data_IF_847087657093
#
_entry.id   IF_847087657093
#
_cell.length_a   1.000
_cell.length_b   1.000
_cell.length_c   1.000
_cell.angle_alpha   90.00
_cell.angle_beta   90.00
_cell.angle_gamma   90.00
#
_symmetry.space_group_name_H-M   'P 1'
#
loop_
_entity.id
_entity.type
_entity.pdbx_description
1 polymer ?
#
# COMPACT_ATOMS: atom_id res chain seq x y z
N UNK A 1 22.74 -6.08 3.75
CA UNK A 1 22.59 -3.86 4.50
C UNK A 1 21.22 -3.87 5.15
N UNK A 2 21.14 -3.45 6.59
CA UNK A 2 19.95 -3.01 6.53
C UNK A 2 18.99 -2.37 5.48
N UNK A 3 17.60 -2.63 5.15
CA UNK A 3 16.50 -2.21 4.15
C UNK A 3 16.13 -0.93 4.84
N UNK A 4 15.51 0.04 4.44
CA UNK A 4 15.45 1.54 5.06
C UNK A 4 13.92 1.78 4.47
N UNK A 5 13.05 2.11 5.28
CA UNK A 5 11.66 2.72 5.58
C UNK A 5 12.05 4.39 5.34
N UNK A 6 11.42 4.69 4.27
CA UNK A 6 11.29 6.29 3.76
C UNK A 6 9.80 7.02 4.41
N UNK A 7 10.16 8.03 5.07
CA UNK A 7 9.17 8.99 5.20
C UNK A 7 9.04 10.18 4.17
N UNK A 8 8.55 10.08 3.45
CA UNK A 8 8.35 11.07 2.13
C UNK A 8 7.59 12.57 2.31
N UNK A 9 8.37 13.41 2.54
CA UNK A 9 7.87 14.85 2.72
C UNK A 9 8.24 15.34 1.12
N UNK A 10 7.27 15.64 0.78
CA UNK A 10 6.65 16.60 -0.28
C UNK A 10 6.16 18.03 -0.12
N UNK A 11 7.21 19.19 -0.36
CA UNK A 11 7.30 20.54 -0.42
C UNK A 11 6.80 20.79 1.08
N UNK A 12 6.42 19.98 2.05
CA UNK A 12 6.49 20.53 3.02
C UNK A 12 6.63 19.12 4.42
N UNK A 13 6.80 19.64 5.06
CA UNK A 13 7.69 18.27 6.63
C UNK A 13 6.20 17.40 6.81
N UNK A 14 6.09 16.38 7.42
CA UNK A 14 5.20 15.03 6.88
C UNK A 14 5.48 14.70 8.13
N UNK A 15 5.29 14.81 9.22
CA UNK A 15 5.37 14.04 10.87
C UNK A 15 4.62 13.28 11.22
N UNK A 16 3.50 13.00 10.41
CA UNK A 16 2.69 11.88 10.69
C UNK A 16 3.38 10.35 10.03
N UNK A 17 4.04 11.05 8.49
CA UNK A 17 4.96 10.37 7.43
C UNK A 17 5.87 9.42 8.44
N UNK A 18 6.73 10.74 9.20
CA UNK A 18 7.91 10.02 10.11
C UNK A 18 7.42 9.27 10.73
N UNK A 19 6.44 9.16 12.43
CA UNK A 19 5.88 8.52 13.01
C UNK A 19 5.89 6.92 12.27
N UNK A 20 5.02 7.41 11.19
CA UNK A 20 4.72 5.86 10.67
C UNK A 20 6.12 5.33 10.40
N UNK A 21 7.22 5.62 9.67
CA UNK A 21 8.13 4.84 9.09
C UNK A 21 8.92 4.58 10.21
N UNK A 22 9.22 5.57 11.24
CA UNK A 22 10.34 4.77 12.44
C UNK A 22 9.10 3.59 13.58
N UNK A 23 8.26 3.67 13.19
CA UNK A 23 6.89 2.58 13.65
C UNK A 23 7.40 0.97 12.89
N UNK A 24 7.14 1.47 11.74
CA UNK A 24 7.44 0.25 10.64
C UNK A 24 8.57 -0.24 10.66
N UNK A 25 9.75 0.61 10.76
CA UNK A 25 11.18 0.27 10.67
C UNK A 25 11.65 -0.51 11.65
N UNK A 26 11.34 0.04 12.98
CA UNK A 26 11.36 -0.56 14.40
C UNK A 26 11.25 -2.26 14.59
N UNK A 27 10.04 -2.13 14.02
CA UNK A 27 8.97 -3.78 14.00
C UNK A 27 10.13 -4.39 13.01
N UNK A 28 10.14 -3.94 11.78
CA UNK A 28 11.14 -4.57 10.69
C UNK A 28 12.31 -4.87 10.86
N UNK A 29 13.04 -4.09 12.02
CA UNK A 29 14.10 -4.11 12.25
C UNK A 29 15.43 -3.21 10.61
N UNK A 30 14.58 -2.56 10.31
CA UNK A 30 14.79 -1.99 8.82
C UNK A 30 15.26 -0.10 9.83
N UNK A 31 16.16 0.44 8.99
CA UNK A 31 16.44 1.68 9.31
C UNK A 31 14.62 2.93 9.06
N UNK A 32 15.20 3.88 9.87
CA UNK A 32 14.25 4.97 8.70
C UNK A 32 14.53 6.15 8.86
N UNK A 33 14.82 6.89 7.43
CA UNK A 33 14.73 7.68 7.17
C UNK A 33 13.64 9.07 6.42
N UNK A 34 14.02 10.19 6.45
CA UNK A 34 13.13 11.03 5.93
C UNK A 34 13.79 11.65 5.00
N UNK A 35 12.97 11.51 3.63
CA UNK A 35 13.52 12.15 2.24
C UNK A 35 12.77 13.39 1.84
N UNK A 36 13.59 14.62 1.38
CA UNK A 36 12.59 15.95 1.04
C UNK A 36 12.62 15.89 -0.25
N UNK A 37 11.14 16.02 -0.81
CA UNK A 37 11.29 16.14 -2.64
C UNK A 37 10.73 17.43 -2.64
N UNK A 38 10.48 18.06 -3.94
CA UNK A 38 9.96 18.92 -4.23
C UNK A 38 10.77 20.18 -4.92
N UNK A 39 9.81 21.22 -5.61
CA UNK A 39 10.63 22.42 -6.32
C UNK A 39 11.04 23.68 -4.92
N UNK A 40 10.70 23.56 -4.02
CA UNK A 40 10.62 24.71 -3.06
C UNK A 40 11.11 24.75 -1.82
N UNK A 41 12.04 23.61 -1.92
CA UNK A 41 12.63 23.12 -0.46
C UNK A 41 14.41 23.00 -0.73
N UNK A 42 15.03 24.09 0.00
CA UNK A 42 16.04 24.42 0.05
C UNK A 42 17.30 23.60 -0.97
N UNK A 43 18.05 24.55 -1.25
CA UNK A 43 19.34 24.00 -2.61
C UNK A 43 19.87 22.02 -2.41
N UNK A 44 19.11 21.29 -1.64
CA UNK A 44 19.18 20.03 -1.21
C UNK A 44 18.58 19.21 -1.58
N UNK A 45 16.94 19.77 -2.03
CA UNK A 45 15.97 18.79 -2.40
C UNK A 45 15.71 17.69 -3.52
N UNK A 46 15.33 17.06 -3.29
CA UNK A 46 15.82 15.84 -4.56
C UNK A 46 14.15 16.35 -5.03
N UNK A 47 14.29 16.10 -7.02
CA UNK A 47 13.19 16.24 -7.86
C UNK A 47 12.48 14.81 -7.66
N UNK A 48 11.30 15.27 -7.82
CA UNK A 48 10.23 14.06 -7.91
C UNK A 48 11.07 12.87 -9.05
N UNK A 49 11.10 13.81 -9.95
CA UNK A 49 12.02 12.42 -11.27
C UNK A 49 13.10 11.77 -10.73
N UNK A 50 14.01 12.41 -10.00
CA UNK A 50 14.94 11.40 -8.78
C UNK A 50 14.45 10.70 -8.48
N UNK A 51 13.64 10.48 -7.85
CA UNK A 51 13.26 9.69 -6.36
C UNK A 51 13.21 8.62 -6.86
N UNK A 52 12.87 7.04 -7.84
CA UNK A 52 12.99 6.10 -8.05
C UNK A 52 14.78 5.61 -8.19
N UNK A 53 15.55 6.18 -8.29
CA UNK A 53 16.64 6.39 -8.37
C UNK A 53 17.34 6.26 -6.92
N UNK A 54 16.68 7.46 -6.62
CA UNK A 54 17.56 7.48 -5.22
C UNK A 54 16.44 6.36 -4.05
N UNK A 55 15.85 5.90 -4.54
CA UNK A 55 15.48 4.84 -3.63
C UNK A 55 15.82 3.62 -3.71
N UNK A 56 16.55 3.19 -4.88
CA UNK A 56 17.00 2.19 -5.18
C UNK A 56 18.45 2.06 -4.59
N UNK A 57 19.40 3.30 -4.90
CA UNK A 57 20.76 3.50 -4.03
C UNK A 57 20.77 3.28 -2.90
N UNK A 58 19.72 4.05 -2.07
CA UNK A 58 19.84 3.59 -0.85
C UNK A 58 19.15 2.20 -0.36
N UNK A 59 18.72 1.23 -1.16
CA UNK A 59 17.48 0.13 -0.55
C UNK A 59 16.77 0.22 0.15
N UNK A 60 15.47 1.19 -0.24
CA UNK A 60 14.44 1.72 0.24
C UNK A 60 13.45 0.45 0.05
N UNK A 61 12.55 -0.08 1.47
CA UNK A 61 11.81 -0.95 1.51
C UNK A 61 10.31 -0.96 1.38
N UNK A 62 10.36 0.55 2.13
CA UNK A 62 8.69 0.90 1.62
C UNK A 62 9.12 2.68 1.66
N UNK A 63 8.03 3.39 1.04
CA UNK A 63 7.59 4.64 1.37
C UNK A 63 6.44 5.22 2.24
N UNK A 64 6.63 5.60 3.05
CA UNK A 64 5.13 6.48 3.54
C UNK A 64 5.03 7.67 3.37
N UNK A 65 3.83 8.27 3.06
CA UNK A 65 3.52 9.85 2.67
C UNK A 65 2.06 9.98 3.01
N UNK A 66 2.08 11.15 3.55
CA UNK A 66 1.17 12.10 4.53
C UNK A 66 0.62 12.65 3.30
N UNK A 67 -0.77 12.68 3.42
CA UNK A 67 -1.62 12.79 2.32
C UNK A 67 -2.85 13.94 3.25
N UNK A 68 -3.04 15.30 2.95
CA UNK A 68 -4.03 15.91 2.95
C UNK A 68 -4.79 16.72 1.56
N UNK A 69 -6.00 16.13 1.96
CA UNK A 69 -6.86 16.75 0.64
C UNK A 69 -6.29 15.82 -0.23
N UNK A 70 -7.59 16.14 -1.94
CA UNK A 70 -7.55 15.38 -2.70
C UNK A 70 -6.14 16.02 -4.01
N UNK A 71 -5.61 17.34 -3.80
CA UNK A 71 -4.60 17.34 -4.61
C UNK A 71 -3.67 16.92 -4.05
N UNK A 72 -3.27 16.49 -3.03
CA UNK A 72 -1.92 15.51 -2.58
C UNK A 72 -1.99 14.39 -3.07
N UNK A 73 -3.41 13.96 -2.46
CA UNK A 73 -3.49 12.82 -2.84
C UNK A 73 -2.69 12.03 -4.44
N UNK A 74 -3.57 13.42 -5.32
CA UNK A 74 -3.25 12.78 -6.53
C UNK A 74 -1.72 13.42 -6.80
N UNK A 75 -0.89 14.23 -6.55
CA UNK A 75 0.54 14.49 -6.42
C UNK A 75 1.39 13.09 -6.09
N UNK A 76 0.92 12.75 -4.89
CA UNK A 76 1.51 11.47 -4.50
C UNK A 76 1.34 9.96 -5.26
N UNK A 77 0.31 10.25 -5.85
CA UNK A 77 0.07 8.65 -6.71
C UNK A 77 0.44 8.71 -8.17
N UNK A 78 0.74 10.20 -8.95
CA UNK A 78 1.92 10.63 -9.85
C UNK A 78 3.19 10.09 -9.39
N UNK A 79 4.03 10.25 -8.03
CA UNK A 79 4.90 10.54 -7.80
C UNK A 79 5.20 8.66 -7.41
N UNK A 80 4.13 7.68 -6.69
CA UNK A 80 4.61 6.68 -5.99
C UNK A 80 4.16 5.17 -7.37
N UNK A 81 3.61 6.02 -8.39
CA UNK A 81 3.19 5.00 -9.76
C UNK A 81 4.21 4.20 -10.41
N UNK A 82 5.37 4.86 -10.07
CA UNK A 82 6.57 4.08 -10.90
C UNK A 82 7.51 3.82 -9.79
N UNK A 83 6.99 3.38 -8.88
CA UNK A 83 8.03 2.93 -8.20
C UNK A 83 8.42 1.71 -7.48
N UNK A 84 9.12 0.54 -7.58
CA UNK A 84 9.38 -1.28 -6.74
C UNK A 84 8.73 -1.21 -6.08
N UNK A 85 8.43 -0.04 -5.00
CA UNK A 85 8.23 -0.46 -3.49
C UNK A 85 6.79 -0.22 -3.25
N UNK A 86 6.23 -0.66 -2.16
CA UNK A 86 5.10 -0.41 -1.90
C UNK A 86 5.11 1.17 -0.87
N UNK A 87 3.83 2.06 -1.28
CA UNK A 87 4.01 3.13 -0.07
C UNK A 87 2.81 3.45 0.26
N UNK A 88 2.97 3.77 1.53
CA UNK A 88 1.58 3.77 2.40
C UNK A 88 0.89 5.20 2.32
N UNK A 89 0.17 5.45 2.71
CA UNK A 89 -0.59 6.88 2.30
C UNK A 89 -1.23 6.82 4.12
N UNK A 90 -0.47 7.64 4.51
CA UNK A 90 -1.34 8.17 6.11
C UNK A 90 -1.77 9.44 6.00
N UNK A 91 -3.04 9.83 7.14
CA UNK A 91 -3.46 11.27 7.15
C UNK A 91 -3.13 12.01 8.21
N UNK A 92 -2.70 13.24 7.91
CA UNK A 92 -2.53 14.34 9.40
C UNK A 92 -2.92 13.71 10.75
N UNK A 93 -1.72 13.58 11.83
CA UNK A 93 -2.50 13.36 13.03
C UNK A 93 -2.78 11.97 13.57
N UNK A 94 -2.83 11.10 12.31
CA UNK A 94 -2.63 9.32 12.82
C UNK A 94 -1.92 8.98 13.72
N UNK A 95 -2.20 7.84 14.10
CA UNK A 95 -1.63 7.06 15.26
C UNK A 95 -1.26 5.79 14.15
N UNK A 96 0.16 5.54 14.52
CA UNK A 96 0.63 3.90 13.66
C UNK A 96 -0.01 2.91 14.73
N UNK A 97 -1.25 2.57 14.04
CA UNK A 97 -1.99 0.67 14.80
C UNK A 97 -1.88 0.09 13.34
N UNK A 98 -1.86 -1.40 13.76
CA UNK A 98 -1.63 -2.42 12.92
C UNK A 98 -2.72 -3.53 13.84
N UNK A 99 -3.15 -3.00 14.49
CA UNK A 99 -4.19 -4.44 15.21
C UNK A 99 -5.01 -5.48 13.83
N UNK A 100 -5.67 -4.63 13.45
CA UNK A 100 -6.30 -5.24 11.97
C UNK A 100 -6.09 -5.13 11.01
N UNK A 101 -5.80 -5.87 10.01
CA UNK A 101 -5.32 -5.22 8.69
C UNK A 101 -6.51 -5.86 7.56
N UNK A 102 -7.07 -5.00 6.90
CA UNK A 102 -7.58 -5.88 5.62
C UNK A 102 -7.41 -5.71 4.29
N UNK A 103 -7.91 -7.10 3.44
CA UNK A 103 -6.93 -7.33 2.78
C UNK A 103 -7.93 -7.94 1.30
N UNK A 104 -8.28 -6.73 0.43
CA UNK A 104 -9.47 -6.95 -0.19
C UNK A 104 -8.74 -7.98 -1.62
N UNK A 105 -9.21 -8.87 -2.23
CA UNK A 105 -8.54 -10.07 -3.37
C UNK A 105 -9.52 -9.48 -4.80
N UNK A 106 -8.64 -9.38 -5.38
CA UNK A 106 -9.54 -9.13 -7.08
C UNK A 106 -9.11 -10.68 -7.70
N UNK A 107 -9.44 -10.69 -8.82
CA UNK A 107 -9.30 -11.80 -10.00
C UNK A 107 -7.90 -11.52 -10.42
N UNK A 108 -6.68 -10.22 -10.48
CA UNK A 108 -5.50 -9.75 -10.81
C UNK A 108 -4.71 -10.99 -10.72
N UNK A 109 -3.95 -11.27 -11.02
CA UNK A 109 -2.67 -12.20 -11.02
C UNK A 109 -1.67 -11.35 -9.64
N UNK A 110 -1.63 -9.82 -9.86
CA UNK A 110 -0.75 -9.13 -9.65
C UNK A 110 -1.61 -9.25 -7.17
N UNK A 111 -2.53 -9.61 -7.33
CA UNK A 111 -2.85 -9.38 -5.83
C UNK A 111 -2.18 -10.40 -4.98
N UNK A 112 -1.68 -11.42 -5.30
CA UNK A 112 -0.41 -12.26 -4.31
C UNK A 112 0.14 -11.48 -4.09
N UNK A 113 0.87 -10.25 -4.80
CA UNK A 113 1.37 -9.68 -4.08
C UNK A 113 1.55 -8.85 -3.08
N UNK A 114 0.33 -9.55 -2.53
CA UNK A 114 -0.37 -8.23 -1.14
C UNK A 114 0.31 -9.55 -0.04
N UNK A 115 0.52 -10.61 -0.42
CA UNK A 115 0.24 -11.55 0.71
C UNK A 115 1.74 -11.03 1.56
N UNK A 116 3.10 -11.36 1.08
CA UNK A 116 4.06 -10.85 1.67
C UNK A 116 4.26 -9.52 2.68
N UNK A 117 3.29 -8.33 2.30
CA UNK A 117 3.24 -7.49 3.47
C UNK A 117 1.83 -7.69 3.78
N UNK A 118 0.95 -8.20 3.84
CA UNK A 118 -0.27 -8.83 4.65
C UNK A 118 0.72 -9.77 6.17
N UNK A 119 1.51 -10.59 5.73
CA UNK A 119 1.91 -11.57 6.48
C UNK A 119 3.09 -10.63 7.32
N UNK A 120 3.80 -9.76 6.32
CA UNK A 120 5.00 -9.01 8.02
C UNK A 120 4.15 -7.92 8.96
N UNK A 121 3.08 -7.76 8.31
CA UNK A 121 1.97 -6.77 8.97
C UNK A 121 1.42 -8.31 10.50
N UNK A 122 1.09 -9.07 10.19
CA UNK A 122 0.79 -10.35 10.66
C UNK A 122 1.62 -10.87 11.80
N UNK A 123 2.99 -11.14 11.27
CA UNK A 123 4.39 -11.03 12.04
C UNK A 123 4.52 -10.20 13.35
N UNK A 124 5.39 -8.86 12.44
CA UNK A 124 5.77 -8.25 13.47
C UNK A 124 4.55 -7.01 14.27
N UNK A 125 3.55 -7.47 13.77
CA UNK A 125 2.33 -6.40 14.75
C UNK A 125 1.55 -7.19 15.23
N UNK A 126 1.44 -8.55 15.21
CA UNK A 126 0.54 -9.89 15.60
C UNK A 126 -0.88 -8.97 15.11
N UNK A 127 -1.11 -8.47 14.09
CA UNK A 127 -1.89 -8.37 13.27
C UNK A 127 -3.02 -9.52 12.68
N UNK A 128 -4.45 -9.35 13.15
CA UNK A 128 -5.50 -10.23 12.50
C UNK A 128 -5.81 -9.62 11.44
N UNK A 129 -5.31 -10.51 10.30
CA UNK A 129 -5.60 -10.41 8.78
C UNK A 129 -7.31 -11.06 8.02
N UNK A 130 -7.78 -9.78 7.70
CA UNK A 130 -8.90 -10.13 6.71
C UNK A 130 -9.38 -10.03 5.48
N UNK A 131 -9.32 -11.09 4.92
CA UNK A 131 -9.44 -11.31 3.43
C UNK A 131 -10.72 -11.02 3.16
N UNK A 132 -10.95 -10.38 2.05
CA UNK A 132 -12.31 -9.98 1.44
C UNK A 132 -12.59 -10.96 0.22
N UNK A 133 -13.09 -11.67 0.07
CA UNK A 133 -13.33 -12.50 -0.87
C UNK A 133 -14.21 -12.04 -2.06
N UNK A 134 -14.05 -11.59 -3.59
CA UNK A 134 -15.02 -10.90 -4.17
C UNK A 134 -16.23 -12.29 -4.66
N UNK A 135 -17.41 -11.31 -4.78
CA UNK A 135 -18.44 -12.34 -5.26
C UNK A 135 -18.33 -12.91 -6.75
N UNK A 136 -17.81 -12.20 -7.47
CA UNK A 136 -16.97 -12.72 -8.88
C UNK A 136 -16.34 -13.53 -8.85
N UNK A 137 -15.80 -14.04 -10.20
CA UNK A 137 -14.32 -14.15 -10.76
C UNK A 137 -13.56 -15.60 -9.48
N UNK A 138 -14.95 -16.44 -9.27
CA UNK A 138 -14.44 -16.97 -8.11
C UNK A 138 -12.92 -17.74 -8.24
N UNK A 139 -12.91 -18.62 -9.51
CA UNK A 139 -11.70 -19.16 -9.75
C UNK A 139 -10.06 -18.54 -9.66
N UNK A 140 -10.52 -17.27 -10.05
CA UNK A 140 -9.01 -17.05 -9.99
C UNK A 140 -8.91 -15.99 -8.64
N UNK A 141 -9.65 -15.49 -8.15
CA UNK A 141 -9.64 -14.93 -6.83
C UNK A 141 -9.42 -15.91 -5.83
N UNK A 142 -10.30 -17.24 -6.27
CA UNK A 142 -9.74 -18.13 -5.21
C UNK A 142 -8.11 -18.78 -4.94
N UNK A 143 -7.28 -18.54 -6.37
CA UNK A 143 -6.13 -18.97 -6.57
C UNK A 143 -5.21 -18.18 -5.69
N UNK A 144 -5.64 -16.63 -6.12
CA UNK A 144 -4.81 -15.71 -5.16
C UNK A 144 -5.03 -15.53 -3.39
N UNK A 145 -6.08 -16.12 -3.09
CA UNK A 145 -6.43 -16.39 -1.84
C UNK A 145 -5.79 -17.54 -1.47
N UNK A 146 -5.68 -18.70 -1.91
CA UNK A 146 -5.16 -19.92 -1.78
C UNK A 146 -3.66 -19.77 -1.25
N UNK A 147 -3.02 -19.23 -2.14
CA UNK A 147 -1.51 -18.68 -2.44
C UNK A 147 -1.32 -17.37 -1.32
N UNK A 148 -2.51 -16.32 -0.90
CA UNK A 148 -2.14 -16.01 0.59
C UNK A 148 -2.41 -16.70 1.79
N UNK A 149 -3.18 -17.64 1.73
CA UNK A 149 -3.44 -18.49 2.94
C UNK A 149 -2.39 -19.51 3.17
N UNK A 150 -1.83 -20.18 2.04
CA UNK A 150 -0.68 -20.59 2.07
C UNK A 150 0.82 -20.16 3.08
N UNK A 151 0.89 -19.15 2.71
CA UNK A 151 1.89 -18.46 3.30
C UNK A 151 1.38 -17.71 4.49
N UNK A 152 0.20 -17.29 4.99
CA UNK A 152 -0.05 -16.83 6.41
C UNK A 152 -0.06 -18.58 7.01
N UNK A 153 -0.56 -19.36 6.87
CA UNK A 153 -0.52 -20.94 7.49
C UNK A 153 0.91 -21.37 7.97
N UNK A 154 1.99 -21.10 6.54
CA UNK A 154 3.41 -21.15 7.29
C UNK A 154 4.09 -20.64 8.09
N UNK A 155 2.99 -19.30 8.74
CA UNK A 155 3.93 -18.27 9.55
C UNK A 155 2.68 -18.32 10.51
N UNK A 156 2.03 -19.29 10.83
CA UNK A 156 0.53 -19.77 11.96
C UNK A 156 -0.37 -18.13 12.44
N UNK A 157 -0.02 -17.21 10.92
CA UNK A 157 -0.86 -15.87 11.07
C UNK A 157 -2.21 -16.21 11.59
N UNK A 158 -3.17 -15.19 12.06
CA UNK A 158 -4.35 -15.39 12.56
C UNK A 158 -4.90 -14.57 11.15
N UNK A 159 -6.20 -15.42 10.59
CA UNK A 159 -6.98 -14.75 9.78
C UNK A 159 -8.16 -14.76 9.44
N UNK A 160 -9.31 -14.40 8.92
CA UNK A 160 -10.06 -14.62 8.35
C UNK A 160 -10.74 -14.59 6.90
N UNK A 161 -11.28 -14.74 6.41
CA UNK A 161 -11.98 -15.17 4.99
C UNK A 161 -13.43 -14.44 4.90
N UNK A 162 -13.83 -13.09 4.83
CA UNK A 162 -15.18 -12.37 4.46
C UNK A 162 -15.68 -12.33 3.07
N UNK A 163 -16.60 -13.16 2.68
CA UNK A 163 -17.03 -12.79 1.12
C UNK A 163 -17.40 -11.70 1.37
N UNK A 164 -17.20 -10.82 0.19
CA UNK A 164 -17.99 -9.14 0.12
C UNK A 164 -19.05 -9.13 -1.13
N UNK A 165 -19.83 -8.44 -0.67
CA UNK A 165 -21.12 -8.32 -1.66
C UNK A 165 -20.64 -7.68 -3.03
N UNK A 166 -19.89 -7.04 -2.78
CA UNK A 166 -19.29 -6.82 -4.11
C UNK A 166 -18.29 -7.79 -5.20
N UNK A 167 -18.67 -7.58 -6.42
CA UNK A 167 -17.32 -8.30 -7.44
C UNK A 167 -16.02 -7.60 -7.21
N UNK A 168 -15.19 -8.27 -7.59
CA UNK A 168 -13.50 -7.41 -8.33
C UNK A 168 -13.30 -6.06 -8.33
N UNK A 169 -14.28 -5.47 -8.99
CA UNK A 169 -14.47 -4.03 -9.27
C UNK A 169 -14.64 -3.21 -8.00
N UNK A 170 -15.69 -3.87 -7.31
CA UNK A 170 -16.10 -3.21 -5.97
C UNK A 170 -15.48 -3.82 -4.48
N UNK A 171 -14.75 -4.91 -4.87
CA UNK A 171 -14.06 -5.67 -2.87
C UNK A 171 -13.10 -4.54 -2.89
N UNK A 172 -12.24 -3.94 -3.45
CA UNK A 172 -11.48 -2.80 -2.58
C UNK A 172 -12.07 -1.57 -2.15
N UNK A 173 -13.06 -1.38 -2.70
CA UNK A 173 -13.62 -0.22 -2.05
C UNK A 173 -14.84 -0.11 -0.81
N UNK A 174 -15.15 -1.87 -1.05
CA UNK A 174 -16.39 -2.24 0.27
C UNK A 174 -15.74 -2.67 1.66
N UNK A 175 -14.22 -2.70 1.25
CA UNK A 175 -12.70 -3.36 2.21
C UNK A 175 -12.38 -2.13 2.95
N UNK A 176 -12.44 -0.68 1.74
CA UNK A 176 -11.65 0.69 2.55
C UNK A 176 -13.01 1.15 3.91
N UNK A 177 -14.33 0.77 3.02
CA UNK A 177 -15.15 1.40 3.82
C UNK A 177 -15.55 0.63 4.97
N UNK A 178 -15.41 -1.13 5.06
CA UNK A 178 -15.37 -1.65 6.04
C UNK A 178 -14.31 -1.59 7.54
N UNK A 179 -12.83 -1.00 7.04
CA UNK A 179 -11.94 -0.68 7.37
C UNK A 179 -11.80 0.45 8.30
N UNK A 180 -12.87 1.73 8.06
CA UNK A 180 -12.93 2.87 8.69
C UNK A 180 -13.56 2.88 10.21
N UNK A 181 -14.15 1.57 10.64
CA UNK A 181 -14.39 1.05 11.75
C UNK A 181 -14.13 -0.05 12.65
N UNK A 182 -13.18 -1.29 11.45
CA UNK A 182 -13.06 -2.06 11.68
C UNK A 182 -11.59 -3.04 11.61
N UNK A 183 -10.69 -1.97 11.15
CA UNK A 183 -9.30 -2.36 10.83
C UNK A 183 -8.70 -0.37 10.82
N UNK A 184 -7.27 -0.96 10.86
CA UNK A 184 -6.06 0.03 11.53
C UNK A 184 -5.84 0.28 10.03
N UNK A 185 -5.13 -0.59 9.08
CA UNK A 185 -4.90 -0.81 7.47
C UNK A 185 -5.52 -1.36 6.68
N UNK A 186 -5.57 -0.84 5.27
CA UNK A 186 -6.24 -1.86 3.86
C UNK A 186 -5.03 -1.74 3.15
N UNK A 187 -4.62 -3.13 2.12
CA UNK A 187 -4.09 -3.36 1.77
C UNK A 187 -4.39 -3.79 0.27
N UNK A 188 -3.77 -2.67 -0.63
CA UNK A 188 -4.89 -2.96 -2.33
C UNK A 188 -3.48 -2.89 -3.05
N UNK A 189 -3.69 -3.39 -4.28
CA UNK A 189 -2.85 -3.38 -5.80
C UNK A 189 -2.77 -2.41 -6.08
N UNK A 190 -2.26 -1.33 -6.78
CA UNK A 190 -1.80 -0.04 -7.28
C UNK A 190 -2.18 -1.02 -8.59
N UNK A 191 -2.61 -0.09 -9.67
CA UNK A 191 -3.49 -0.28 -11.23
C UNK A 191 -1.95 -0.16 -12.21
N UNK A 192 -1.73 -1.29 -12.56
CA UNK A 192 -0.65 -1.19 -14.22
C UNK A 192 -0.49 -0.55 -14.97
N UNK A 193 -1.61 -0.11 -15.35
CA UNK A 193 -2.12 0.84 -16.91
C UNK A 193 -3.30 2.00 -16.48
N UNK A 194 -3.45 2.78 -16.54
CA UNK A 194 -4.54 4.13 -16.29
C UNK A 194 -5.13 4.11 -17.86
N UNK A 195 -6.34 3.76 -17.26
CA UNK A 195 -7.34 4.51 -19.19
C UNK A 195 -7.52 5.78 -19.01
N UNK A 196 -8.80 5.72 -20.40
CA UNK A 196 -8.74 6.94 -20.40
C UNK A 196 -9.94 7.69 -19.04
N UNK A 197 -10.68 6.48 -18.56
CA UNK A 197 -11.52 6.45 -17.82
C UNK A 197 -11.24 6.99 -16.56
N UNK A 198 -9.62 6.68 -16.32
CA UNK A 198 -8.88 7.26 -14.75
C UNK A 198 -8.18 8.89 -15.38
N UNK A 199 -8.16 9.18 -16.47
CA UNK A 199 -8.13 10.81 -16.92
C UNK A 199 -9.45 11.25 -16.63
N UNK A 200 -10.53 10.93 -16.68
CA UNK A 200 -11.66 11.47 -16.27
C UNK A 200 -12.66 11.40 -15.30
N UNK A 201 -12.32 10.05 -14.72
CA UNK A 201 -12.64 10.16 -13.46
C UNK A 201 -11.95 10.06 -12.16
N UNK A 202 -10.75 9.99 -12.41
CA UNK A 202 -9.49 9.92 -11.49
C UNK A 202 -9.14 8.29 -11.49
N UNK A 203 -8.24 8.28 -11.15
CA UNK A 203 -8.05 6.43 -11.21
C UNK A 203 -8.66 5.85 -9.55
N UNK A 204 -8.45 4.34 -9.80
CA UNK A 204 -8.89 3.55 -9.12
C UNK A 204 -8.20 3.92 -7.39
N UNK A 205 -7.21 3.99 -7.22
CA UNK A 205 -6.18 4.43 -6.35
C UNK A 205 -7.28 5.78 -5.25
N UNK A 206 -7.02 6.53 -6.41
CA UNK A 206 -7.78 7.68 -5.97
C UNK A 206 -8.60 7.93 -5.47
N UNK A 207 -9.79 6.79 -5.91
CA UNK A 207 -11.57 6.83 -5.26
C UNK A 207 -11.17 6.23 -3.95
N UNK A 208 -10.00 5.04 -4.09
CA UNK A 208 -10.26 4.80 -2.48
C UNK A 208 -9.65 5.34 -1.66
N UNK A 209 -8.03 6.07 -2.15
CA UNK A 209 -7.68 6.76 -1.09
C UNK A 209 -8.21 8.13 -0.79
N UNK A 210 -9.51 8.90 -1.09
CA UNK A 210 -10.29 9.40 -1.10
C UNK A 210 -11.01 9.01 0.12
N UNK A 211 -11.66 8.38 -0.17
CA UNK A 211 -12.43 7.51 0.81
C UNK A 211 -11.99 7.18 2.03
N UNK A 212 -11.00 6.16 1.85
CA UNK A 212 -9.81 5.95 3.21
C UNK A 212 -9.96 6.86 3.85
N UNK A 213 -10.19 6.54 5.21
CA UNK A 213 -9.86 7.40 6.57
C UNK A 213 -8.78 6.61 7.61
N UNK A 214 -8.23 5.42 7.43
CA UNK A 214 -7.29 4.62 7.79
C UNK A 214 -6.25 4.42 6.38
N UNK A 215 -4.91 4.21 7.25
CA UNK A 215 -3.70 4.16 6.65
C UNK A 215 -4.12 3.36 5.59
N UNK A 216 -3.73 3.69 4.27
CA UNK A 216 -3.97 2.67 3.16
C UNK A 216 -2.64 2.14 2.35
N UNK A 217 -2.01 1.12 2.77
CA UNK A 217 -1.27 0.58 2.31
C UNK A 217 -0.83 0.26 0.27
N UNK A 218 -0.38 0.59 -0.70
CA UNK A 218 -0.37 0.30 -2.08
C UNK A 218 0.49 -0.20 -2.15
N UNK A 219 0.34 -1.54 -3.04
CA UNK A 219 1.19 -2.59 -3.60
C UNK A 219 1.59 -1.92 -5.32
N UNK A 220 2.59 -2.26 -5.64
CA UNK A 220 3.23 -1.46 -7.06
C UNK A 220 3.30 -3.06 -7.37
N UNK A 221 2.29 -3.29 -8.56
CA UNK A 221 2.78 -4.51 -9.28
C UNK A 221 3.89 -4.22 -9.83
N UNK A 222 4.96 -5.92 -9.42
CA UNK A 222 6.33 -5.90 -10.17
C UNK A 222 5.72 -7.10 -11.49
N UNK A 223 5.92 -5.91 -12.66
CA UNK A 223 5.42 -6.16 -13.98
C UNK A 223 6.41 -6.73 -14.61
N UNK A 224 7.96 -6.92 -13.99
CA UNK A 224 9.25 -7.34 -14.48
C UNK A 224 9.03 -9.22 -14.05
N UNK A 225 8.33 -9.52 -13.35
CA UNK A 225 7.84 -11.11 -12.78
C UNK A 225 7.02 -11.96 -13.88
N UNK A 226 6.30 -11.16 -14.45
CA UNK A 226 5.24 -11.49 -14.90
C UNK A 226 5.11 -11.88 -16.58
N UNK A 227 6.60 -10.86 -17.19
CA UNK A 227 7.06 -11.10 -18.36
C UNK A 227 7.65 -12.21 -18.98
N UNK A 228 7.59 -12.90 -17.59
CA UNK A 228 8.26 -14.50 -18.07
C UNK A 228 7.77 -15.67 -18.53
N UNK A 229 6.63 -15.09 -17.84
CA UNK A 229 5.25 -16.46 -18.05
C UNK A 229 4.32 -16.47 -18.81
N UNK A 230 4.68 -16.01 -20.17
CA UNK A 230 3.61 -16.18 -21.25
C UNK A 230 4.50 -16.51 -22.28
#
# INVERSE_FOLDING_TARGET
>A
MSRVVIALEIDQAAPTATLFAETIAAALRHEARTLAVGQHTTCNALSLADLPDELERIDASMLVVEVDGARRINTCLQACRTLRIPYLLVRPNQQPAFAHVAVPVTFLPEDKEKAPFAAAFGRFFAAKLTIFKPKDYGTRAIKNIDAMTTLFDSFALKYNIVQARKGSDGVEREAARWAQTQADLVIVSASREYGLDDILFGSKEYRIAKQCTVPLLLINPRGDLYALCD
#
